data_IF_766695381938
#
_entry.id   IF_766695381938
#
_cell.length_a   1.000
_cell.length_b   1.000
_cell.length_c   1.000
_cell.angle_alpha   90.00
_cell.angle_beta   90.00
_cell.angle_gamma   90.00
#
_symmetry.space_group_name_H-M   'P 1'
#
loop_
_entity.id
_entity.type
_entity.pdbx_description
1 polymer ?
#
# COMPACT_ATOMS: atom_id res chain seq x y z
N UNK A 1 -8.51 0.51 -4.69
CA UNK A 1 -7.30 0.43 -5.06
C UNK A 1 -7.58 -1.40 -5.75
N UNK A 2 -8.85 -2.15 -5.52
CA UNK A 2 -8.78 -3.30 -6.00
C UNK A 2 -8.95 -3.59 -7.69
N UNK A 3 -9.35 -2.47 -8.19
CA UNK A 3 -9.20 -2.65 -10.01
C UNK A 3 -7.56 -1.92 -9.86
N UNK A 4 -7.19 -1.18 -8.84
CA UNK A 4 -5.63 -1.43 -9.60
C UNK A 4 -4.71 -2.51 -9.64
N UNK A 5 -5.18 -3.46 -8.39
CA UNK A 5 -4.30 -4.51 -8.37
C UNK A 5 -4.55 -5.45 -9.18
N UNK A 6 -6.00 -5.84 -9.69
CA UNK A 6 -6.40 -6.43 -10.58
C UNK A 6 -5.52 -6.29 -11.99
N UNK A 7 -5.49 -4.98 -12.30
CA UNK A 7 -4.60 -4.23 -13.65
C UNK A 7 -3.32 -4.44 -13.49
N UNK A 8 -2.66 -4.48 -12.46
CA UNK A 8 -1.22 -4.57 -12.15
C UNK A 8 -0.93 -6.28 -12.19
N UNK A 9 -1.72 -7.15 -12.32
CA UNK A 9 -1.73 -8.84 -12.53
C UNK A 9 -1.62 -8.70 -14.00
N UNK A 10 -2.70 -7.34 -14.56
CA UNK A 10 -2.84 -7.92 -16.29
C UNK A 10 -1.63 -7.54 -17.00
N UNK A 11 -0.83 -6.33 -16.49
CA UNK A 11 0.86 -5.95 -16.89
C UNK A 11 1.50 -6.53 -16.42
N UNK A 12 1.13 -7.79 -16.01
CA UNK A 12 2.64 -8.30 -14.82
C UNK A 12 3.68 -8.01 -14.33
N UNK A 13 2.78 -7.12 -13.56
CA UNK A 13 3.64 -6.40 -12.21
C UNK A 13 2.51 -6.55 -11.38
N UNK A 14 2.30 -8.03 -10.74
CA UNK A 14 1.41 -7.79 -9.88
C UNK A 14 1.98 -7.67 -8.68
N UNK A 15 1.22 -6.97 -7.41
CA UNK A 15 0.88 -6.55 -6.37
C UNK A 15 1.50 -8.20 -5.81
N UNK A 16 2.78 -8.17 -5.05
CA UNK A 16 2.96 -9.69 -4.70
C UNK A 16 3.71 -9.31 -3.36
N UNK A 17 4.30 -7.86 -2.84
CA UNK A 17 4.98 -7.77 -1.65
C UNK A 17 4.39 -6.67 -0.62
N UNK A 18 4.10 -6.87 0.82
CA UNK A 18 3.76 -5.94 1.70
C UNK A 18 4.64 -5.38 2.74
N UNK A 19 4.73 -4.33 2.81
CA UNK A 19 5.62 -3.46 3.89
C UNK A 19 4.78 -3.01 4.10
N UNK A 20 4.85 -3.69 5.86
CA UNK A 20 4.21 -2.30 6.97
C UNK A 20 5.38 -1.77 7.53
N UNK A 21 5.05 -0.34 7.53
CA UNK A 21 5.66 0.63 8.72
C UNK A 21 4.73 1.08 9.93
N UNK A 22 5.22 1.01 11.01
CA UNK A 22 4.74 2.10 12.25
C UNK A 22 5.55 2.51 12.35
N UNK A 23 4.97 3.81 11.72
CA UNK A 23 5.82 5.47 11.85
C UNK A 23 6.08 6.16 13.23
N UNK A 24 5.20 5.83 14.04
CA UNK A 24 5.25 6.21 15.22
C UNK A 24 5.67 5.57 16.09
N UNK A 25 6.29 4.05 16.05
CA UNK A 25 7.01 3.07 16.66
C UNK A 25 8.84 3.72 16.23
N UNK A 26 8.94 4.16 15.05
CA UNK A 26 10.03 4.50 14.06
C UNK A 26 10.37 5.89 15.33
N UNK A 27 10.01 7.01 15.33
CA UNK A 27 9.98 8.01 16.32
C UNK A 27 9.87 7.81 17.48
N UNK A 28 9.58 6.66 18.39
CA UNK A 28 8.93 6.59 19.74
C UNK A 28 10.95 5.74 20.16
N UNK A 29 11.39 4.50 19.18
CA UNK A 29 12.63 3.87 19.06
C UNK A 29 13.80 4.98 18.97
N UNK A 30 14.00 6.44 18.46
CA UNK A 30 14.57 7.54 18.33
C UNK A 30 15.57 6.80 16.84
N UNK A 31 14.86 5.79 15.78
CA UNK A 31 15.54 5.01 14.74
C UNK A 31 16.17 6.33 14.15
N UNK A 32 16.08 7.28 13.51
CA UNK A 32 16.37 8.11 12.85
C UNK A 32 15.66 8.02 11.72
N UNK A 33 16.41 8.11 10.28
CA UNK A 33 16.00 7.94 9.03
C UNK A 33 15.11 9.16 8.78
N UNK A 34 14.34 8.97 7.79
CA UNK A 34 13.60 9.88 7.08
C UNK A 34 12.28 9.91 8.21
N UNK A 35 11.94 9.43 9.80
CA UNK A 35 11.37 9.29 10.46
C UNK A 35 11.63 9.51 11.42
N UNK A 36 12.53 10.40 11.54
CA UNK A 36 13.20 11.16 12.89
C UNK A 36 12.86 12.41 13.18
N UNK A 37 12.62 13.31 12.37
CA UNK A 37 12.38 14.46 12.85
C UNK A 37 10.70 15.15 12.26
N UNK A 38 9.98 15.66 12.95
CA UNK A 38 8.56 16.63 12.03
C UNK A 38 7.45 15.62 11.72
N UNK A 39 6.81 15.92 10.97
CA UNK A 39 5.57 15.47 10.71
C UNK A 39 5.16 14.24 9.95
N UNK A 40 4.62 12.93 10.40
CA UNK A 40 4.89 11.71 10.07
C UNK A 40 4.53 11.36 8.23
N UNK A 41 3.39 12.21 7.84
CA UNK A 41 3.20 12.43 6.69
C UNK A 41 4.52 12.45 5.79
N UNK A 42 5.05 13.59 6.19
CA UNK A 42 6.65 13.83 5.09
C UNK A 42 7.90 12.94 5.08
N UNK A 43 7.74 12.32 5.96
CA UNK A 43 8.59 11.15 6.32
C UNK A 43 8.22 9.80 5.29
N UNK A 44 6.99 9.62 5.26
CA UNK A 44 6.33 8.87 4.10
C UNK A 44 5.84 9.35 2.76
N UNK A 45 6.34 10.47 2.40
CA UNK A 45 6.52 11.14 1.04
C UNK A 45 7.93 10.60 0.52
N UNK A 46 8.73 10.86 1.26
CA UNK A 46 9.83 10.94 1.13
C UNK A 46 10.62 9.36 0.92
N UNK A 47 9.98 8.29 1.99
CA UNK A 47 10.00 6.80 2.08
C UNK A 47 9.21 6.73 0.46
N UNK A 48 8.03 6.94 0.10
CA UNK A 48 7.46 6.47 -0.99
C UNK A 48 8.49 6.77 -2.13
N UNK A 49 9.30 7.98 -2.00
CA UNK A 49 10.00 9.01 -3.32
C UNK A 49 11.26 7.88 -3.20
N UNK A 50 11.73 7.21 -2.18
CA UNK A 50 12.74 6.73 -2.43
C UNK A 50 12.66 5.19 -2.90
N UNK A 51 11.70 4.34 -1.93
CA UNK A 51 11.57 2.90 -2.21
C UNK A 51 11.41 3.19 -4.25
N UNK A 52 10.35 4.34 -4.62
CA UNK A 52 9.90 4.43 -6.27
C UNK A 52 11.18 4.59 -7.03
N UNK A 53 12.72 5.19 -6.39
CA UNK A 53 13.54 5.80 -7.11
C UNK A 53 14.46 4.00 -6.97
N UNK A 54 14.46 3.57 -5.94
CA UNK A 54 15.29 2.49 -5.48
C UNK A 54 14.86 1.39 -6.68
N UNK A 55 13.56 1.24 -6.66
CA UNK A 55 12.73 0.40 -7.56
C UNK A 55 13.30 0.13 -9.21
N UNK A 56 12.52 1.46 -9.59
CA UNK A 56 13.41 1.90 -11.13
C UNK A 56 14.89 1.82 -11.34
N UNK A 57 15.94 2.43 -10.59
CA UNK A 57 17.21 1.86 -10.41
C UNK A 57 17.20 0.42 -10.98
N UNK A 58 16.66 -0.59 -10.75
CA UNK A 58 17.03 -2.18 -10.51
C UNK A 58 15.62 -2.62 -11.83
N UNK A 59 15.38 -1.89 -12.57
CA UNK A 59 14.16 -2.47 -13.64
C UNK A 59 12.99 -2.72 -12.80
N UNK A 60 12.67 -2.54 -11.71
CA UNK A 60 11.57 -3.04 -11.34
C UNK A 60 10.24 -2.04 -11.48
N UNK A 61 9.54 -1.95 -11.93
CA UNK A 61 8.16 -1.43 -12.60
C UNK A 61 7.64 -0.66 -10.72
N UNK A 62 7.52 0.34 -10.78
CA UNK A 62 6.32 1.15 -9.66
C UNK A 62 5.21 0.54 -9.61
N UNK A 63 4.34 -0.59 -9.70
CA UNK A 63 3.11 -0.55 -9.39
C UNK A 63 2.90 -0.80 -7.82
N UNK A 64 2.07 0.25 -6.91
CA UNK A 64 2.03 0.71 -5.66
C UNK A 64 0.67 0.29 -5.42
N UNK A 65 0.09 0.38 -4.78
CA UNK A 65 -1.18 0.65 -3.16
C UNK A 65 -0.80 0.81 -2.31
N UNK A 66 -1.21 2.15 -1.54
CA UNK A 66 -0.67 2.01 -0.02
C UNK A 66 -1.77 2.65 0.91
N UNK A 67 -1.86 2.54 1.99
CA UNK A 67 -2.47 2.75 3.25
C UNK A 67 -2.33 3.44 4.54
N UNK A 68 -2.54 4.08 4.92
CA UNK A 68 -2.36 4.76 6.56
C UNK A 68 -3.60 4.74 7.22
N UNK A 69 -3.36 4.12 8.53
CA UNK A 69 -4.26 3.58 9.37
C UNK A 69 -3.64 3.79 10.96
N UNK A 70 -4.14 4.29 12.06
CA UNK A 70 -3.79 4.58 13.44
C UNK A 70 -4.39 3.59 14.06
N UNK A 71 -3.85 2.61 14.52
CA UNK A 71 -4.05 1.51 15.93
C UNK A 71 -4.51 2.15 17.05
N UNK A 72 -5.41 1.62 17.70
CA UNK A 72 -5.92 2.59 18.95
C UNK A 72 -5.20 2.17 20.03
N UNK A 73 -4.85 3.12 20.84
CA UNK A 73 -4.64 3.27 22.47
C UNK A 73 -4.72 2.13 22.66
N UNK A 74 -3.48 1.14 22.97
CA UNK A 74 -3.69 -0.03 24.00
C UNK A 74 -3.10 -1.28 22.84
N UNK A 75 -3.54 -1.41 21.80
CA UNK A 75 -2.41 -2.27 20.75
C UNK A 75 -1.33 -2.71 20.79
N UNK A 76 -0.60 -3.56 20.41
CA UNK A 76 0.29 -4.00 20.42
C UNK A 76 1.22 -3.42 20.00
N UNK A 77 1.00 -2.82 18.90
CA UNK A 77 1.90 -1.73 17.97
C UNK A 77 0.46 -0.77 18.00
N UNK A 78 0.82 0.55 19.10
CA UNK A 78 -0.02 1.67 18.86
C UNK A 78 0.66 2.53 17.62
N UNK A 79 -0.59 3.43 17.29
CA UNK A 79 0.29 4.64 16.84
C UNK A 79 0.06 4.22 14.94
N UNK A 80 0.68 5.05 14.15
CA UNK A 80 0.41 5.44 12.83
C UNK A 80 0.98 4.53 11.95
N UNK A 81 0.27 3.48 11.41
CA UNK A 81 0.91 2.10 10.65
C UNK A 81 0.54 2.38 9.39
N UNK A 82 1.51 1.89 7.82
CA UNK A 82 1.43 2.45 7.05
C UNK A 82 1.74 1.11 6.18
N UNK A 83 1.23 0.83 5.66
CA UNK A 83 1.39 -0.63 4.47
C UNK A 83 0.78 -0.44 3.10
N UNK A 84 2.16 -0.68 2.53
CA UNK A 84 2.59 -0.67 1.39
C UNK A 84 2.44 -1.12 0.32
N UNK A 85 1.50 -2.23 -0.48
CA UNK A 85 1.55 -3.00 -1.44
C UNK A 85 1.83 -2.61 -2.77
N UNK A 86 3.24 -3.32 -2.86
CA UNK A 86 4.03 -3.31 -4.29
C UNK A 86 4.22 -4.31 -5.25
N UNK A 87 4.77 -4.32 -6.32
CA UNK A 87 5.49 -5.48 -7.34
C UNK A 87 7.35 -5.60 -6.59
N UNK A 88 7.40 -6.71 -6.39
CA UNK A 88 9.09 -6.97 -5.58
C UNK A 88 8.99 -8.18 -6.31
N UNK A 89 10.50 -8.06 -7.46
CA UNK A 89 10.86 -9.30 -7.47
C UNK A 89 11.47 -10.07 -6.43
N UNK A 90 11.19 -11.35 -6.17
CA UNK A 90 11.97 -12.65 -5.18
C UNK A 90 13.42 -12.22 -4.77
N UNK A 91 14.12 -12.32 -5.93
CA UNK A 91 15.35 -11.77 -6.08
C UNK A 91 15.63 -10.28 -4.95
N UNK A 92 14.95 -9.57 -5.38
CA UNK A 92 14.64 -7.91 -4.58
C UNK A 92 14.66 -8.15 -2.84
N UNK A 93 14.11 -9.54 -3.04
CA UNK A 93 13.64 -9.44 -1.21
C UNK A 93 14.51 -8.65 0.39
N UNK A 94 15.60 -9.52 -0.33
CA UNK A 94 16.68 -9.32 1.34
C UNK A 94 17.42 -7.70 1.18
N UNK A 95 17.61 -7.52 -0.84
CA UNK A 95 18.35 -6.17 -0.78
C UNK A 95 16.99 -4.96 -0.72
N UNK A 96 16.13 -5.31 -0.70
CA UNK A 96 14.91 -4.49 -0.37
C UNK A 96 14.84 -3.75 1.11
N UNK A 97 14.93 -5.19 1.87
CA UNK A 97 14.77 -5.17 3.42
C UNK A 97 15.86 -4.37 3.53
N UNK A 98 17.36 -5.00 3.37
CA UNK A 98 18.17 -3.76 3.90
C UNK A 98 18.35 -2.66 3.49
N UNK A 99 18.13 -1.87 2.48
CA UNK A 99 17.25 -0.73 2.60
C UNK A 99 16.76 0.05 2.85
N UNK A 100 15.36 -0.88 3.36
CA UNK A 100 14.39 0.11 4.18
C UNK A 100 14.91 0.03 5.46
N UNK A 101 15.66 -0.59 5.89
CA UNK A 101 16.41 -0.99 7.42
C UNK A 101 17.38 0.51 7.01
N UNK A 102 18.02 1.00 5.95
CA UNK A 102 19.39 2.00 5.99
C UNK A 102 18.24 3.33 6.00
N UNK A 103 16.78 3.05 5.01
CA UNK A 103 15.59 4.61 4.66
C UNK A 103 15.24 5.37 6.37
N UNK A 104 14.97 4.16 7.28
CA UNK A 104 14.28 3.61 8.20
C UNK A 104 15.47 4.39 9.84
N UNK A 105 16.86 4.00 9.42
CA UNK A 105 17.67 3.51 10.69
C UNK A 105 17.50 2.49 11.58
N UNK A 106 16.51 1.65 11.44
CA UNK A 106 16.30 0.38 11.57
C UNK A 106 16.57 -0.79 11.00
N UNK A 107 17.72 -1.53 11.20
CA UNK A 107 17.73 -2.70 10.49
C UNK A 107 17.16 -3.50 10.24
N UNK A 108 17.07 -4.82 9.61
CA UNK A 108 16.27 -5.95 10.16
C UNK A 108 17.13 -6.86 10.98
N UNK A 109 16.51 -7.90 11.76
CA UNK A 109 16.75 -8.47 12.84
C UNK A 109 16.81 -10.06 11.88
N UNK A 110 18.21 -10.38 11.81
CA UNK A 110 18.45 -11.74 11.37
C UNK A 110 17.90 -12.80 12.42
N UNK A 111 17.92 -12.75 13.17
CA UNK A 111 17.52 -13.83 14.39
C UNK A 111 15.87 -13.68 14.59
N UNK A 112 15.36 -12.95 14.15
CA UNK A 112 13.60 -12.85 13.80
C UNK A 112 13.31 -13.94 13.57
N UNK A 113 12.68 -15.57 14.21
CA UNK A 113 11.78 -16.28 13.65
C UNK A 113 10.75 -15.89 12.82
N UNK A 114 10.61 -16.05 11.30
CA UNK A 114 10.38 -15.80 10.56
C UNK A 114 8.92 -16.89 9.98
N UNK A 115 7.82 -16.89 10.10
CA UNK A 115 6.61 -17.57 9.90
C UNK A 115 6.71 -17.59 8.27
N UNK A 116 7.62 -18.40 7.77
CA UNK A 116 7.68 -18.25 6.25
C UNK A 116 6.54 -18.92 5.51
N UNK A 117 5.34 -19.63 6.25
CA UNK A 117 3.62 -20.29 5.68
C UNK A 117 2.89 -18.60 5.58
N UNK A 118 3.38 -18.14 6.32
CA UNK A 118 2.80 -16.57 6.13
C UNK A 118 3.08 -15.70 5.29
N UNK A 119 4.90 -16.21 4.34
CA UNK A 119 5.19 -15.59 3.73
C UNK A 119 6.23 -14.06 4.39
N UNK A 120 6.46 -14.29 5.55
CA UNK A 120 7.28 -13.54 6.18
C UNK A 120 8.48 -13.40 5.34
N UNK A 121 8.96 -12.50 5.03
CA UNK A 121 10.30 -12.11 4.87
C UNK A 121 11.47 -11.78 5.43
N UNK A 122 11.31 -10.54 6.17
CA UNK A 122 11.87 -9.31 7.49
C UNK A 122 11.41 -8.94 8.29
N UNK A 123 11.97 -9.22 9.28
CA UNK A 123 11.26 -7.95 10.50
C UNK A 123 12.03 -6.87 11.01
N UNK A 124 11.73 -5.80 11.51
CA UNK A 124 13.29 -5.39 12.07
C UNK A 124 13.24 -5.41 13.60
N UNK A 125 14.59 -4.46 14.03
CA UNK A 125 14.59 -5.52 15.17
C UNK A 125 13.83 -5.05 16.43
N UNK A 126 13.26 -3.34 16.29
CA UNK A 126 12.44 -3.38 17.44
C UNK A 126 10.82 -3.53 16.92
N UNK A 127 10.48 -4.21 16.24
CA UNK A 127 9.16 -4.73 15.39
C UNK A 127 8.53 -3.30 14.71
N UNK A 128 9.11 -2.32 14.74
CA UNK A 128 8.39 -1.02 13.45
C UNK A 128 8.32 -1.02 12.10
N UNK A 129 9.18 -1.90 11.53
CA UNK A 129 8.49 -2.44 10.60
C UNK A 129 8.64 -3.88 10.03
N UNK A 130 7.67 -4.47 8.82
CA UNK A 130 8.15 -5.73 8.31
C UNK A 130 8.07 -6.01 6.81
N UNK A 131 8.43 -7.27 6.41
CA UNK A 131 8.07 -7.23 4.92
C UNK A 131 7.81 -8.88 4.69
N UNK A 132 6.52 -8.71 4.14
CA UNK A 132 5.58 -10.26 3.52
C UNK A 132 5.85 -10.20 2.37
N UNK A 133 5.51 -11.42 1.69
CA UNK A 133 5.13 -11.83 0.39
C UNK A 133 4.33 -12.41 -0.20
N UNK A 134 3.37 -12.63 -1.01
CA UNK A 134 2.20 -12.99 -1.28
C UNK A 134 2.77 -14.44 -1.35
N UNK A 135 1.58 -15.60 -0.45
CA UNK A 135 1.53 -16.95 -0.61
C UNK A 135 0.70 -18.04 -1.05
N UNK A 136 0.85 -19.13 -2.10
CA UNK A 136 -0.16 -19.00 -2.65
C UNK A 136 -1.76 -19.87 -1.87
N UNK A 137 -2.39 -19.09 -2.34
CA UNK A 137 -4.09 -19.63 -1.55
C UNK A 137 -4.48 -18.02 -0.45
N UNK A 138 -3.23 -17.03 -0.16
CA UNK A 138 -3.28 -16.08 0.64
C UNK A 138 -2.80 -14.76 0.26
N UNK A 139 -3.52 -13.27 0.24
CA UNK A 139 -2.78 -12.73 -0.20
C UNK A 139 -2.19 -12.32 -1.47
N UNK A 140 -2.94 -12.56 -2.63
CA UNK A 140 -2.34 -12.22 -3.94
C UNK A 140 -2.41 -10.66 -3.92
N UNK A 141 -2.53 -10.56 -5.69
CA UNK A 141 -2.58 -8.63 -5.53
C UNK A 141 -3.92 -7.95 -5.26
N UNK A 142 -5.33 -8.74 -5.16
CA UNK A 142 -6.61 -9.39 -4.74
C UNK A 142 -6.95 -9.40 -3.18
N UNK A 143 -5.56 -10.19 -2.38
CA UNK A 143 -5.70 -10.02 -0.80
C UNK A 143 -5.33 -8.95 -0.68
N UNK A 144 -4.03 -8.18 -0.77
CA UNK A 144 -3.14 -7.09 -0.46
C UNK A 144 -4.39 -6.14 -0.35
N UNK A 145 -5.11 -5.93 -1.95
CA UNK A 145 -5.36 -4.55 -2.13
C UNK A 145 -6.79 -4.75 -0.85
N UNK A 146 -7.90 -5.94 -0.73
CA UNK A 146 -8.62 -5.94 -0.10
C UNK A 146 -8.56 -5.58 1.36
N UNK A 147 -7.28 -6.16 2.28
CA UNK A 147 -6.50 -6.11 3.26
C UNK A 147 -6.47 -3.99 3.43
N UNK A 148 -5.58 -3.83 2.34
CA UNK A 148 -5.76 -2.31 2.11
C UNK A 148 -6.56 -0.94 2.38
N UNK A 149 -8.10 -1.72 1.47
CA UNK A 149 -9.29 -1.33 1.03
C UNK A 149 -10.12 -0.88 2.13
N UNK A 150 -10.17 -1.03 3.81
CA UNK A 150 -10.51 -1.12 4.81
C UNK A 150 -10.02 0.32 5.14
N UNK A 151 -9.02 0.81 5.02
CA UNK A 151 -8.89 2.34 5.08
C UNK A 151 -9.20 2.89 3.98
N UNK A 152 -10.01 2.81 2.83
CA UNK A 152 -10.45 3.51 1.71
C UNK A 152 -11.39 4.13 2.38
N UNK A 153 -11.79 5.31 2.23
CA UNK A 153 -13.26 6.23 3.43
C UNK A 153 -14.55 6.08 1.82
N UNK A 154 -15.50 5.22 2.72
CA UNK A 154 -16.69 5.33 2.28
C UNK A 154 -17.29 6.26 1.03
N UNK A 155 -16.81 7.59 0.86
CA UNK A 155 -17.62 8.58 0.33
C UNK A 155 -15.91 9.43 -0.25
N UNK A 156 -15.88 10.31 -0.82
CA UNK A 156 -14.85 11.26 -1.40
C UNK A 156 -15.48 12.43 -2.30
N UNK A 157 -14.96 13.57 -1.64
CA UNK A 157 -15.33 14.93 -1.92
C UNK A 157 -14.66 15.07 -3.71
N UNK A 158 -15.05 15.43 -4.73
CA UNK A 158 -15.08 15.39 -6.37
C UNK A 158 -15.56 16.59 -6.86
N UNK A 159 -15.04 17.55 -6.94
CA UNK A 159 -15.72 18.45 -7.57
C UNK A 159 -16.44 18.80 -6.38
N UNK A 160 -16.21 19.35 -5.36
CA UNK A 160 -17.07 20.04 -4.43
C UNK A 160 -18.25 19.06 -4.03
N UNK A 161 -18.92 17.82 -4.67
CA UNK A 161 -19.67 16.99 -4.10
C UNK A 161 -19.05 15.59 -3.61
N UNK A 162 -19.86 15.27 -2.48
CA UNK A 162 -19.70 14.13 -1.73
C UNK A 162 -20.21 13.23 -2.53
N UNK A 163 -19.47 11.96 -3.05
CA UNK A 163 -19.74 10.95 -3.84
C UNK A 163 -19.43 9.32 -3.03
N UNK A 164 -20.00 8.73 -3.59
CA UNK A 164 -19.89 7.14 -2.85
C UNK A 164 -17.91 7.22 -3.95
N UNK A 165 -17.08 6.51 -2.47
CA UNK A 165 -15.80 6.06 -3.16
C UNK A 165 -15.95 4.85 -4.36
N UNK A 166 -15.66 5.21 -5.55
CA UNK A 166 -16.35 4.15 -6.85
C UNK A 166 -14.85 2.84 -6.71
N UNK A 167 -13.40 3.42 -5.57
CA UNK A 167 -12.45 2.31 -5.88
C UNK A 167 -12.87 1.34 -4.23
N UNK A 168 -13.52 2.18 -3.53
CA UNK A 168 -14.10 0.65 -2.26
C UNK A 168 -15.33 0.22 -2.57
N UNK A 169 -14.55 -1.62 -2.73
CA UNK A 169 -15.65 -2.24 -2.85
C UNK A 169 -16.50 -2.91 -1.62
N UNK A 170 -16.34 -2.63 -0.97
CA UNK A 170 -17.40 -2.87 0.23
C UNK A 170 -17.52 -1.68 1.50
N UNK A 171 -18.60 -1.37 1.39
CA UNK A 171 -19.39 -0.14 2.67
C UNK A 171 -19.09 -0.72 3.83
N UNK A 172 -18.65 -1.67 4.27
CA UNK A 172 -19.03 -2.78 5.87
C UNK A 172 -17.72 -2.86 6.50
N UNK A 173 -16.79 -3.02 5.46
CA UNK A 173 -15.35 -2.92 6.07
C UNK A 173 -14.68 -1.50 5.83
N UNK A 174 -14.71 -1.06 7.50
CA UNK A 174 -13.99 -0.18 7.94
C UNK A 174 -13.00 -0.03 8.78
N UNK A 175 -11.85 -0.14 8.63
CA UNK A 175 -10.82 0.13 9.34
C UNK A 175 -9.70 1.78 9.44
N UNK A 176 -8.87 1.40 10.35
CA UNK A 176 -8.16 3.11 10.46
C UNK A 176 -8.55 4.50 10.70
N UNK A 177 -9.90 4.28 12.11
CA UNK A 177 -10.47 5.28 12.26
C UNK A 177 -9.96 6.49 12.81
N UNK A 178 -8.08 6.35 13.01
CA UNK A 178 -7.73 7.56 13.94
C UNK A 178 -7.08 8.54 12.77
N UNK A 179 -6.99 10.03 13.60
CA UNK A 179 -6.94 10.86 12.38
C UNK A 179 -5.43 11.03 11.88
N UNK A 180 -5.84 11.11 11.18
CA UNK A 180 -4.21 11.61 9.79
C UNK A 180 -4.07 12.86 9.29
N UNK A 181 -3.01 12.94 9.26
CA UNK A 181 -3.05 14.69 8.66
C UNK A 181 -2.46 14.12 7.22
N UNK A 182 -2.34 15.17 6.36
CA UNK A 182 -2.05 14.84 4.41
C UNK A 182 -3.01 13.44 4.38
N UNK A 183 -2.52 13.12 2.66
CA UNK A 183 -3.40 11.55 2.65
C UNK A 183 -3.31 10.28 3.25
N UNK A 184 -4.16 9.57 3.01
CA UNK A 184 -4.79 8.30 3.80
C UNK A 184 -3.92 7.17 2.68
N UNK A 185 -4.46 7.20 1.74
CA UNK A 185 -4.29 6.25 0.59
C UNK A 185 -3.97 6.58 -0.46
N UNK A 186 -3.16 5.82 -1.38
CA UNK A 186 -2.43 6.26 -2.74
C UNK A 186 -2.53 5.27 -3.46
N UNK A 187 -2.20 5.12 -4.86
CA UNK A 187 -2.28 4.12 -6.22
C UNK A 187 -1.05 5.34 -7.09
N UNK A 188 -0.05 4.11 -7.43
CA UNK A 188 0.86 4.69 -8.18
C UNK A 188 0.32 5.08 -10.08
N UNK A 189 0.63 5.59 -10.50
CA UNK A 189 0.82 6.40 -11.68
C UNK A 189 0.54 5.08 -12.66
N UNK A 190 1.48 4.49 -12.76
CA UNK A 190 1.67 2.90 -13.54
C UNK A 190 0.45 1.84 -13.35
N UNK A 191 -0.31 2.12 -12.31
CA UNK A 191 -1.49 0.65 -12.61
C UNK A 191 -2.68 2.11 -11.76
N UNK A 192 -2.92 3.39 -11.92
CA UNK A 192 -4.04 4.52 -12.02
C UNK A 192 -5.16 4.18 -12.94
N UNK A 193 -6.15 4.66 -12.81
CA UNK A 193 -7.64 4.40 -13.38
C UNK A 193 -7.12 4.99 -14.91
N UNK A 194 -6.22 6.02 -15.00
CA UNK A 194 -5.89 6.79 -16.18
C UNK A 194 -4.80 5.53 -17.35
N UNK A 195 -4.35 4.93 -16.56
CA UNK A 195 -3.34 4.15 -17.72
C UNK A 195 -3.93 3.00 -17.61
N UNK A 196 -5.09 2.71 -16.61
CA UNK A 196 -6.26 1.41 -17.33
C UNK A 196 -7.22 1.71 -18.53
N UNK A 197 -7.56 3.16 -17.91
CA UNK A 197 -8.17 3.63 -19.23
C UNK A 197 -7.61 3.53 -20.57
N UNK A 198 -6.07 3.70 -20.55
CA UNK A 198 -5.31 3.98 -21.87
C UNK A 198 -5.71 2.66 -22.87
N UNK A 199 -5.24 1.53 -22.18
CA UNK A 199 -5.21 0.19 -22.84
C UNK A 199 -6.68 -0.09 -22.45
N UNK A 200 -7.95 0.10 -22.71
CA UNK A 200 -9.20 -0.27 -22.61
C UNK A 200 -9.37 -1.70 -21.55
N UNK A 201 -8.92 -1.58 -20.19
CA UNK A 201 -8.68 -2.35 -19.28
C UNK A 201 -10.18 -1.93 -18.58
N UNK A 202 -10.48 -3.06 -18.45
CA UNK A 202 -12.12 -2.64 -17.75
C UNK A 202 -12.10 -3.86 -16.50
N UNK A 203 -11.94 -3.28 -15.33
CA UNK A 203 -11.30 -4.31 -14.01
C UNK A 203 -12.78 -4.89 -13.46
N UNK A 204 -12.79 -5.87 -13.37
CA UNK A 204 -13.91 -6.72 -12.79
C UNK A 204 -14.81 -6.21 -11.58
N UNK A 205 -14.15 -5.07 -10.74
CA UNK A 205 -14.63 -4.22 -9.78
C UNK A 205 -15.25 -2.94 -9.86
N UNK A 206 -14.97 -2.73 -11.32
CA UNK A 206 -15.67 -1.63 -11.71
C UNK A 206 -17.42 -1.94 -11.47
N UNK A 207 -18.01 -0.90 -10.62
CA UNK A 207 -19.52 -0.86 -10.81
C UNK A 207 -20.26 -0.55 -12.10
N UNK A 208 -21.14 -1.41 -12.66
CA UNK A 208 -21.92 -1.17 -14.00
C UNK A 208 -22.12 0.27 -14.17
N UNK A 209 -21.17 1.28 -14.72
CA UNK A 209 -21.35 2.46 -15.06
C UNK A 209 -22.92 2.61 -15.88
N UNK A 210 -24.58 2.72 -15.23
CA UNK A 210 -25.40 2.68 -15.85
C UNK A 210 -25.44 2.87 -17.25
N UNK A 211 -25.22 1.85 -18.04
CA UNK A 211 -25.47 1.76 -19.60
C UNK A 211 -26.16 3.53 -19.56
N UNK A 212 -25.42 4.37 -20.49
CA UNK A 212 -26.04 5.66 -21.34
C UNK A 212 -26.31 4.82 -22.46
N UNK A 213 -27.53 4.71 -22.58
CA UNK A 213 -28.30 4.55 -23.39
C UNK A 213 -28.36 5.54 -24.14
N UNK A 214 -27.04 5.25 -25.78
CA UNK A 214 -27.30 6.42 -26.88
C UNK A 214 -28.81 5.57 -27.12
N UNK A 215 -29.13 6.89 -27.19
CA UNK A 215 -30.47 6.54 -27.99
C UNK A 215 -30.10 6.61 -28.95
N UNK A 216 -29.98 6.35 -30.55
CA UNK A 216 -30.02 6.52 -31.77
C UNK A 216 -31.72 7.70 -31.71
N UNK A 217 -31.49 8.81 -32.17
CA UNK A 217 -32.29 9.27 -32.82
C UNK A 217 -32.13 9.29 -34.17
N UNK A 218 -33.02 8.21 -34.69
CA UNK A 218 -33.21 8.35 -36.36
C UNK A 218 -33.92 9.92 -37.05
#
# INVERSE_FOLDING_TARGET
>A
MMNAANFSRHIRFPLNTLTTINAARLQHVSSGGVFEIGHLWDGFRDLLELMRKWSKARGVPWAVVWCREVAKTGAHHPGEHWHIGHHLPAKHHLDFASQVGRWTDEEFSPNHHLDLSRGQVAFSVHDAWNITKAVRGGGGPEGISAYLGKAEPNRITLYGKTKRNPDKISLKNIGGNGRVEGQRHGISREIHRSAQRAVGFIGPYSKPQGRLHFASFE
#
